data_IF_124107188279
#
_entry.id   IF_124107188279
#
_cell.length_a   1.000
_cell.length_b   1.000
_cell.length_c   1.000
_cell.angle_alpha   90.00
_cell.angle_beta   90.00
_cell.angle_gamma   90.00
#
_symmetry.space_group_name_H-M   'P 1'
#
loop_
_entity.id
_entity.type
_entity.pdbx_description
1 polymer ?
#
# COMPACT_ATOMS: atom_id res chain seq x y z
N UNK A 1 25.58 23.51 -23.89
CA UNK A 1 25.29 23.80 -22.81
C UNK A 1 25.88 23.06 -21.56
N UNK A 2 25.42 21.65 -21.88
CA UNK A 2 25.55 20.43 -21.41
C UNK A 2 26.33 19.59 -21.67
N UNK A 3 26.49 19.44 -22.81
CA UNK A 3 27.74 18.48 -23.38
C UNK A 3 29.10 19.41 -23.03
N UNK A 4 29.18 20.88 -23.32
CA UNK A 4 30.48 22.03 -22.99
C UNK A 4 31.28 21.48 -21.82
N UNK A 5 30.11 21.14 -20.95
CA UNK A 5 30.32 20.92 -19.14
C UNK A 5 30.60 19.42 -19.07
N UNK A 6 30.91 18.35 -19.81
CA UNK A 6 30.92 16.76 -19.45
C UNK A 6 29.38 16.56 -18.46
N UNK A 7 28.38 17.32 -18.18
CA UNK A 7 27.14 17.11 -17.90
C UNK A 7 26.13 16.28 -18.78
N UNK A 8 25.86 14.91 -17.90
CA UNK A 8 24.45 14.46 -18.63
C UNK A 8 23.45 13.69 -17.66
N UNK A 9 22.21 14.08 -17.77
CA UNK A 9 21.05 13.55 -17.15
C UNK A 9 20.45 12.51 -17.24
N UNK A 10 19.19 11.74 -16.80
CA UNK A 10 18.90 10.14 -17.13
C UNK A 10 17.74 10.45 -18.75
N UNK A 11 17.71 11.06 -18.68
CA UNK A 11 16.65 11.53 -20.41
C UNK A 11 18.21 11.40 -21.26
N UNK A 12 19.39 11.67 -20.98
CA UNK A 12 20.47 12.14 -21.91
C UNK A 12 21.14 10.35 -21.84
N UNK A 13 21.13 9.97 -21.01
CA UNK A 13 21.55 8.38 -20.63
C UNK A 13 20.72 7.41 -21.71
N UNK A 14 19.43 7.95 -21.56
CA UNK A 14 18.60 6.90 -22.28
C UNK A 14 18.30 7.07 -23.75
N UNK A 15 18.11 8.44 -23.94
CA UNK A 15 18.62 8.71 -25.54
C UNK A 15 19.34 7.76 -25.93
N UNK A 16 20.82 8.04 -25.37
CA UNK A 16 22.52 7.27 -26.03
C UNK A 16 22.35 6.15 -26.18
N UNK A 17 21.30 5.11 -24.80
CA UNK A 17 21.48 3.48 -25.13
C UNK A 17 20.53 3.54 -26.20
N UNK A 18 19.03 4.01 -26.17
CA UNK A 18 18.05 4.10 -27.57
C UNK A 18 19.04 4.18 -29.11
N UNK A 19 19.56 5.04 -28.70
CA UNK A 19 20.74 5.14 -29.86
C UNK A 19 21.94 4.32 -30.68
N UNK A 20 22.21 4.15 -29.13
CA UNK A 20 23.59 2.33 -29.54
C UNK A 20 22.70 1.34 -29.64
N UNK A 21 21.99 0.79 -28.95
CA UNK A 21 20.93 -0.36 -29.06
C UNK A 21 20.08 -0.56 -29.92
N UNK A 22 20.08 1.12 -30.98
CA UNK A 22 19.36 1.08 -32.40
C UNK A 22 19.99 0.91 -33.48
N UNK A 23 21.08 1.20 -33.31
CA UNK A 23 22.40 0.69 -34.61
C UNK A 23 23.16 -0.69 -34.12
N UNK A 24 23.46 -0.99 -32.93
CA UNK A 24 24.09 -1.82 -32.76
C UNK A 24 23.25 -3.11 -32.10
N UNK A 25 22.86 -4.12 -32.63
CA UNK A 25 22.21 -4.92 -31.89
C UNK A 25 22.20 -5.40 -30.21
N UNK A 26 21.81 -5.96 -29.58
CA UNK A 26 21.83 -6.45 -27.96
C UNK A 26 22.61 -7.42 -28.01
N UNK A 27 23.64 -7.59 -27.94
CA UNK A 27 24.82 -8.76 -27.61
C UNK A 27 25.05 -9.28 -26.53
N UNK A 28 24.29 -9.41 -25.53
CA UNK A 28 24.29 -9.74 -24.44
C UNK A 28 23.36 -11.50 -24.27
N UNK A 29 22.59 -11.76 -23.36
CA UNK A 29 21.84 -12.77 -23.07
C UNK A 29 20.32 -12.03 -23.48
N UNK A 30 19.71 -12.77 -24.58
CA UNK A 30 18.59 -12.19 -24.32
C UNK A 30 17.35 -12.66 -23.25
N UNK A 31 16.34 -11.53 -22.89
CA UNK A 31 15.78 -11.94 -21.51
C UNK A 31 14.49 -12.19 -22.20
N UNK A 32 13.53 -13.53 -21.74
CA UNK A 32 12.81 -14.38 -22.11
C UNK A 32 11.17 -13.70 -21.83
N UNK A 33 11.77 -13.20 -19.82
CA UNK A 33 10.50 -12.66 -19.74
C UNK A 33 10.68 -11.34 -18.42
N UNK A 34 10.34 -10.66 -18.94
CA UNK A 34 10.62 -8.96 -18.19
C UNK A 34 9.33 -9.11 -16.92
N UNK A 35 9.92 -8.98 -16.07
CA UNK A 35 8.32 -8.18 -14.86
C UNK A 35 8.92 -7.25 -14.40
N UNK A 36 7.81 -6.24 -14.13
CA UNK A 36 8.58 -4.53 -13.94
C UNK A 36 7.34 -4.67 -12.59
N UNK A 37 7.68 -4.01 -11.36
CA UNK A 37 6.84 -3.61 -10.52
C UNK A 37 7.62 -1.82 -10.43
N UNK A 38 5.96 -0.79 -9.76
CA UNK A 38 5.89 0.20 -9.70
C UNK A 38 6.19 0.96 -11.26
N UNK A 39 5.72 0.35 -11.80
CA UNK A 39 5.82 0.61 -13.64
C UNK A 39 5.54 2.17 -13.81
N UNK A 40 4.57 2.82 -12.73
CA UNK A 40 4.32 4.41 -13.00
C UNK A 40 5.35 5.07 -12.46
N UNK A 41 6.87 4.22 -11.92
CA UNK A 41 7.60 5.45 -11.59
C UNK A 41 8.65 5.64 -12.57
N UNK A 42 8.16 4.89 -13.52
CA UNK A 42 9.49 5.03 -15.21
C UNK A 42 8.85 5.43 -16.07
N UNK A 43 9.65 6.42 -17.19
CA UNK A 43 9.16 6.80 -18.22
C UNK A 43 8.89 6.00 -19.51
N UNK A 44 8.28 6.27 -20.14
CA UNK A 44 8.28 5.34 -21.37
C UNK A 44 9.22 4.97 -21.86
N UNK A 45 9.91 6.18 -22.01
CA UNK A 45 11.47 5.81 -23.04
C UNK A 45 12.41 4.66 -22.06
N UNK A 46 12.08 4.95 -21.16
CA UNK A 46 13.01 4.16 -20.24
C UNK A 46 12.61 2.91 -20.38
N UNK A 47 11.06 2.49 -20.71
CA UNK A 47 9.82 1.22 -20.27
C UNK A 47 10.57 0.74 -22.03
N UNK A 48 11.01 1.91 -23.18
CA UNK A 48 10.92 0.98 -24.55
C UNK A 48 12.25 0.53 -24.99
N UNK A 49 13.17 1.13 -23.86
CA UNK A 49 14.69 0.49 -23.79
C UNK A 49 14.28 -1.42 -24.09
N UNK A 50 13.41 -1.58 -22.95
CA UNK A 50 13.17 -3.16 -22.94
C UNK A 50 12.90 -4.21 -24.22
N UNK A 51 12.81 -2.95 -25.37
CA UNK A 51 12.39 -3.89 -27.03
C UNK A 51 14.11 -4.31 -27.20
N UNK A 52 15.09 -3.76 -27.03
CA UNK A 52 16.27 -4.30 -27.10
C UNK A 52 16.70 -5.22 -26.77
N UNK A 53 15.66 -5.99 -25.59
CA UNK A 53 16.43 -6.75 -24.72
C UNK A 53 15.96 -8.06 -24.70
N UNK A 54 14.35 -7.92 -24.72
CA UNK A 54 13.32 -8.88 -24.86
C UNK A 54 12.61 -9.28 -25.98
N UNK A 55 12.83 -10.33 -26.67
CA UNK A 55 12.29 -10.34 -28.05
C UNK A 55 10.97 -10.74 -27.94
N UNK A 56 10.79 -11.64 -26.81
CA UNK A 56 9.47 -12.01 -27.10
C UNK A 56 8.27 -11.02 -26.13
N UNK A 57 7.44 -9.96 -27.39
CA UNK A 57 6.68 -9.50 -27.12
C UNK A 57 5.00 -9.53 -26.64
N UNK A 58 4.73 -10.80 -27.17
CA UNK A 58 3.36 -11.09 -26.70
C UNK A 58 3.30 -11.90 -25.17
N UNK A 59 3.78 -12.61 -24.81
CA UNK A 59 4.30 -12.87 -23.31
C UNK A 59 4.93 -12.85 -22.59
N UNK A 60 6.04 -12.31 -23.18
CA UNK A 60 7.07 -12.05 -21.97
C UNK A 60 7.27 -10.50 -21.23
N UNK A 61 6.40 -10.22 -21.72
CA UNK A 61 5.87 -8.94 -20.47
C UNK A 61 4.68 -8.89 -19.32
N UNK A 62 5.28 -8.56 -18.17
CA UNK A 62 4.21 -8.22 -17.12
C UNK A 62 4.89 -6.92 -16.52
N UNK A 63 3.41 -5.94 -16.56
CA UNK A 63 3.50 -4.90 -15.66
C UNK A 63 2.53 -4.53 -14.84
N UNK A 64 3.15 -3.95 -13.66
CA UNK A 64 2.60 -4.09 -12.45
C UNK A 64 3.01 -2.94 -11.49
N UNK A 65 1.67 -2.25 -11.00
CA UNK A 65 2.17 -0.76 -10.67
C UNK A 65 0.40 -0.11 -10.14
N UNK A 66 0.61 1.23 -10.04
CA UNK A 66 -0.85 1.48 -9.50
C UNK A 66 -0.50 3.04 -9.91
N UNK A 67 -1.51 3.63 -11.04
CA UNK A 67 -1.64 4.85 -11.34
C UNK A 67 -1.61 6.41 -10.71
N UNK A 68 -2.55 5.61 -9.45
CA UNK A 68 -2.45 6.82 -8.60
C UNK A 68 -1.49 7.14 -7.86
N UNK A 69 -0.25 6.39 -7.59
CA UNK A 69 0.93 6.37 -6.43
C UNK A 69 2.22 6.56 -7.59
N UNK A 70 1.79 7.47 -8.52
CA UNK A 70 3.21 8.33 -8.85
C UNK A 70 4.12 9.51 -7.98
N UNK A 71 5.23 8.69 -7.79
CA UNK A 71 6.24 9.92 -6.94
C UNK A 71 7.06 10.43 -8.15
N UNK A 72 7.09 10.02 -8.71
CA UNK A 72 8.41 10.73 -10.14
C UNK A 72 7.54 11.86 -10.29
N UNK A 73 8.44 12.92 -10.08
CA UNK A 73 7.69 14.34 -10.33
C UNK A 73 7.55 14.39 -12.33
N UNK A 74 6.38 14.35 -12.76
CA UNK A 74 6.47 15.21 -14.10
C UNK A 74 6.05 13.92 -14.65
N UNK A 75 5.57 13.17 -14.13
CA UNK A 75 5.35 11.66 -14.81
C UNK A 75 3.74 11.74 -14.57
N UNK A 76 2.94 11.56 -15.68
CA UNK A 76 1.80 10.86 -15.29
C UNK A 76 1.57 10.19 -16.30
N UNK A 77 0.70 9.27 -15.26
CA UNK A 77 1.22 7.09 -16.03
C UNK A 77 -0.20 6.90 -16.00
N UNK A 78 -0.44 5.85 -17.09
CA UNK A 78 -1.39 4.93 -17.47
C UNK A 78 -0.99 3.79 -17.98
N UNK A 79 -1.99 2.53 -17.58
CA UNK A 79 -1.67 1.18 -18.46
C UNK A 79 -1.98 1.80 -19.43
N UNK A 80 -2.64 2.34 -20.49
CA UNK A 80 -3.39 2.62 -21.50
C UNK A 80 -2.33 3.52 -22.46
N UNK A 81 -1.22 4.31 -21.54
CA UNK A 81 -0.33 4.77 -22.37
C UNK A 81 1.09 3.30 -22.86
N UNK A 82 1.42 2.66 -21.99
CA UNK A 82 1.38 1.51 -22.05
C UNK A 82 1.37 0.35 -22.96
N UNK A 83 -0.12 0.14 -22.80
CA UNK A 83 -0.24 -0.32 -24.61
C UNK A 83 -0.19 0.34 -25.78
N UNK A 84 -0.49 1.55 -25.68
CA UNK A 84 -0.14 2.38 -26.84
C UNK A 84 1.84 2.64 -27.62
N UNK A 85 2.56 2.47 -26.13
CA UNK A 85 3.57 2.12 -26.46
C UNK A 85 4.38 0.84 -26.91
N UNK A 86 3.52 -0.42 -26.20
CA UNK A 86 3.58 -1.52 -27.09
C UNK A 86 3.43 -1.79 -28.30
N UNK A 87 1.92 -0.97 -28.46
CA UNK A 87 1.66 -1.06 -30.19
C UNK A 87 2.12 -0.04 -31.09
N UNK A 88 2.89 0.48 -30.39
CA UNK A 88 3.79 1.75 -31.68
C UNK A 88 5.82 1.34 -31.28
N UNK A 89 6.27 0.95 -30.51
CA UNK A 89 7.47 0.71 -30.51
C UNK A 89 7.83 -0.73 -30.51
N UNK A 90 6.75 -1.76 -29.50
CA UNK A 90 7.35 -3.15 -29.97
C UNK A 90 6.75 -4.12 -30.90
N UNK A 91 5.12 -3.61 -31.69
CA UNK A 91 4.67 -4.72 -32.21
C UNK A 91 5.71 -4.30 -34.11
N UNK A 92 5.95 -5.07 -34.79
CA UNK A 92 6.60 -5.04 -36.45
C UNK A 92 5.65 -3.82 -36.90
N UNK A 93 5.97 -3.34 -37.95
CA UNK A 93 4.90 -2.47 -38.89
C UNK A 93 3.97 -3.42 -40.01
N UNK A 94 4.51 -4.44 -40.29
CA UNK A 94 3.62 -5.60 -41.42
C UNK A 94 2.38 -6.06 -40.12
N UNK A 95 2.29 -6.38 -38.98
CA UNK A 95 1.27 -6.72 -38.23
C UNK A 95 0.83 -5.16 -37.66
N UNK A 96 1.20 -3.77 -37.51
CA UNK A 96 0.40 -2.94 -37.75
C UNK A 96 -0.88 -2.61 -38.89
N UNK A 97 -0.03 -2.90 -39.67
CA UNK A 97 -0.63 -2.59 -40.85
C UNK A 97 -2.12 -3.48 -41.47
N UNK A 98 -1.33 -4.79 -40.89
CA UNK A 98 -2.74 -5.53 -41.28
C UNK A 98 -4.08 -5.52 -39.80
N UNK A 99 -3.77 -5.30 -38.77
CA UNK A 99 -4.63 -4.72 -37.69
C UNK A 99 -5.37 -3.44 -38.26
N UNK A 100 -4.67 -2.16 -38.78
CA UNK A 100 -5.45 -0.77 -38.94
C UNK A 100 -6.46 -1.63 -40.52
N UNK A 101 -5.97 -2.59 -41.11
CA UNK A 101 -7.01 -3.09 -42.42
C UNK A 101 -7.79 -3.85 -41.63
N UNK A 102 -8.36 -4.25 -40.44
CA UNK A 102 -9.16 -5.08 -40.48
C UNK A 102 -8.35 -7.01 -40.20
N UNK A 103 -7.56 -6.81 -40.67
CA UNK A 103 -7.06 -8.07 -40.98
C UNK A 103 -5.87 -9.32 -39.98
N UNK A 104 -5.61 -8.40 -38.71
CA UNK A 104 -5.10 -8.77 -37.88
C UNK A 104 -5.57 -9.28 -36.66
N UNK A 105 -5.40 -9.51 -35.78
CA UNK A 105 -5.55 -10.14 -34.38
C UNK A 105 -4.39 -9.48 -33.64
N UNK A 106 -3.74 -8.65 -33.52
CA UNK A 106 -2.83 -7.86 -32.70
C UNK A 106 -4.09 -7.60 -31.86
N UNK A 107 -4.30 -8.43 -30.40
CA UNK A 107 -4.46 -7.95 -29.18
C UNK A 107 -3.77 -7.62 -28.53
N UNK A 108 -3.67 -6.47 -28.23
CA UNK A 108 -2.88 -5.30 -26.56
C UNK A 108 -3.65 -6.49 -25.73
N UNK A 109 -2.83 -7.26 -24.55
CA UNK A 109 -3.43 -7.91 -23.36
C UNK A 109 -4.45 -7.12 -22.48
N UNK A 110 -5.17 -7.45 -22.20
CA UNK A 110 -6.26 -6.88 -21.03
C UNK A 110 -5.67 -6.33 -19.92
N UNK A 111 -5.81 -5.50 -19.32
CA UNK A 111 -5.42 -5.03 -17.88
C UNK A 111 -5.64 -5.97 -16.84
N UNK A 112 -5.31 -6.82 -15.90
CA UNK A 112 -6.03 -7.18 -14.71
C UNK A 112 -6.14 -6.12 -13.86
N UNK A 113 -7.09 -6.25 -13.18
CA UNK A 113 -6.96 -5.44 -11.86
C UNK A 113 -7.71 -6.24 -10.73
N UNK A 114 -6.59 -5.73 -9.76
CA UNK A 114 -6.82 -6.31 -8.19
C UNK A 114 -7.27 -5.13 -7.39
N UNK A 115 -8.56 -5.67 -7.11
CA UNK A 115 -9.85 -4.98 -6.56
C UNK A 115 -9.67 -4.82 -5.01
N UNK A 116 -9.22 -6.08 -4.75
CA UNK A 116 -9.18 -6.62 -3.03
C UNK A 116 -8.05 -5.92 -2.24
N UNK A 117 -8.77 -4.87 -1.41
CA UNK A 117 -7.41 -4.64 -0.47
C UNK A 117 -7.19 -5.63 0.99
N UNK A 118 -6.51 -5.98 0.97
CA UNK A 118 -6.15 -7.09 2.60
C UNK A 118 -5.42 -6.04 3.51
N UNK A 119 -5.36 -4.91 3.40
CA UNK A 119 -4.56 -4.31 4.28
C UNK A 119 -5.29 -3.11 5.18
N UNK A 120 -5.92 -2.54 3.63
CA UNK A 120 -6.93 -1.27 5.04
C UNK A 120 -7.93 -1.47 4.81
N UNK A 121 -9.19 -0.83 5.45
CA UNK A 121 -10.33 -1.42 5.61
C UNK A 121 -11.27 -0.47 5.12
N UNK A 122 -12.67 -0.87 4.76
CA UNK A 122 -13.59 -0.01 3.69
C UNK A 122 -14.02 1.45 3.75
N UNK A 123 -13.78 1.86 5.11
CA UNK A 123 -14.28 3.41 5.40
C UNK A 123 -12.64 4.32 5.00
N UNK A 124 -11.51 3.92 4.73
CA UNK A 124 -10.38 4.39 4.07
C UNK A 124 -10.12 4.85 2.76
N UNK A 125 -10.82 2.86 2.59
CA UNK A 125 -11.25 3.16 0.94
C UNK A 125 -11.99 3.89 0.57
N UNK A 126 -13.19 3.96 0.85
CA UNK A 126 -13.90 4.97 0.82
C UNK A 126 -13.50 6.47 0.40
N UNK A 127 -12.52 6.52 1.45
CA UNK A 127 -11.98 8.41 1.75
C UNK A 127 -11.18 8.12 0.28
N UNK A 128 -10.15 7.35 0.22
CA UNK A 128 -9.27 7.03 -1.08
C UNK A 128 -9.75 7.43 -2.27
N UNK A 129 -11.26 6.27 -2.23
CA UNK A 129 -11.23 6.37 -3.91
C UNK A 129 -12.29 7.63 -4.04
N UNK A 130 -12.71 8.49 -3.03
CA UNK A 130 -13.32 9.62 -3.17
C UNK A 130 -12.47 10.77 -3.92
N UNK A 131 -11.00 11.32 -3.19
CA UNK A 131 -9.94 11.24 -4.24
C UNK A 131 -9.71 11.07 -5.15
N UNK A 132 -9.84 9.62 -5.77
CA UNK A 132 -9.45 9.09 -7.30
C UNK A 132 -10.84 9.62 -7.97
N UNK A 133 -11.55 9.86 -7.27
CA UNK A 133 -12.65 10.42 -8.33
C UNK A 133 -12.52 11.83 -8.79
N UNK A 134 -12.00 12.64 -8.07
CA UNK A 134 -11.69 13.99 -7.83
C UNK A 134 -10.74 14.15 -8.69
N UNK A 135 -9.80 13.18 -8.66
CA UNK A 135 -8.36 12.98 -9.76
C UNK A 135 -9.11 12.66 -11.40
N UNK A 136 -9.68 11.81 -11.33
CA UNK A 136 -10.13 11.05 -12.52
C UNK A 136 -11.34 12.55 -13.02
N UNK A 137 -11.81 13.05 -12.37
CA UNK A 137 -12.61 14.08 -13.26
C UNK A 137 -12.20 15.84 -13.39
N UNK A 138 -10.66 16.22 -12.57
CA UNK A 138 -9.94 17.21 -13.14
C UNK A 138 -8.94 16.46 -13.79
N UNK A 139 -8.42 15.46 -13.81
CA UNK A 139 -7.46 14.90 -14.87
C UNK A 139 -7.25 13.97 -15.26
N UNK A 140 -8.80 13.49 -16.33
CA UNK A 140 -8.68 12.20 -16.93
C UNK A 140 -8.10 11.82 -17.67
N UNK A 141 -6.70 12.58 -18.47
CA UNK A 141 -5.95 12.01 -19.10
C UNK A 141 -4.29 11.60 -18.21
N UNK A 142 -4.03 11.86 -16.92
CA UNK A 142 -3.33 11.48 -16.16
C UNK A 142 -3.63 10.01 -15.30
N UNK A 143 -4.50 9.39 -15.42
CA UNK A 143 -5.00 8.26 -14.24
C UNK A 143 -6.36 7.47 -15.06
N UNK A 144 -5.99 6.34 -15.31
CA UNK A 144 -6.81 5.35 -15.63
C UNK A 144 -8.48 5.62 -14.84
N UNK A 145 -9.54 5.14 -15.02
CA UNK A 145 -10.39 4.98 -14.61
C UNK A 145 -10.77 3.62 -13.69
N UNK A 146 -10.45 2.68 -13.24
CA UNK A 146 -11.05 1.69 -12.58
C UNK A 146 -11.52 1.45 -11.98
N UNK A 147 -12.04 -0.24 -11.63
CA UNK A 147 -13.08 -0.56 -10.52
C UNK A 147 -12.48 0.09 -9.42
N UNK A 148 -13.73 0.38 -8.45
CA UNK A 148 -13.39 0.61 -6.76
C UNK A 148 -12.84 -0.17 -6.01
N UNK A 149 -11.43 0.18 -5.29
CA UNK A 149 -11.36 -0.99 -4.05
C UNK A 149 -12.32 -1.63 -3.06
N UNK A 150 -11.99 -2.78 -2.72
CA UNK A 150 -13.08 -3.49 -2.05
C UNK A 150 -12.20 -3.75 -0.58
N UNK A 151 -12.94 -3.83 0.48
CA UNK A 151 -12.17 -5.01 1.57
C UNK A 151 -12.68 -5.38 2.48
N UNK A 152 -11.99 -6.69 2.82
CA UNK A 152 -12.88 -7.44 3.68
C UNK A 152 -12.73 -7.17 5.49
N UNK A 153 -11.96 -6.31 5.56
CA UNK A 153 -11.56 -5.43 7.12
C UNK A 153 -12.29 -4.46 7.11
N UNK A 154 -12.97 -4.64 8.33
CA UNK A 154 -14.16 -3.80 8.65
C UNK A 154 -13.48 -2.98 9.58
N UNK A 155 -13.33 -1.47 10.06
CA UNK A 155 -12.89 -0.60 10.29
C UNK A 155 -13.58 0.61 10.19
N UNK A 156 -13.35 2.10 10.87
CA UNK A 156 -14.22 2.85 10.73
C UNK A 156 -14.08 4.17 10.35
N UNK A 157 -14.81 4.96 10.16
CA UNK A 157 -14.76 6.42 9.31
C UNK A 157 -12.99 7.01 9.93
N UNK A 158 -12.41 7.88 8.96
CA UNK A 158 -11.69 8.45 9.49
C UNK A 158 -12.08 9.74 9.89
N UNK A 159 -11.11 10.35 11.21
CA UNK A 159 -11.65 11.77 11.74
C UNK A 159 -10.89 12.78 11.62
N UNK A 160 -11.31 13.42 11.35
CA UNK A 160 -11.16 15.09 10.97
C UNK A 160 -10.92 15.62 12.55
N UNK A 161 -10.19 16.01 12.49
CA UNK A 161 -9.54 17.29 14.48
C UNK A 161 -9.58 18.31 13.98
N UNK A 162 -10.27 18.44 14.61
CA UNK A 162 -10.98 20.67 14.72
C UNK A 162 -10.03 21.23 15.71
N UNK A 163 -8.89 21.43 15.18
CA UNK A 163 -7.51 21.84 15.80
C UNK A 163 -7.44 23.61 16.19
N UNK A 164 -8.99 23.72 15.89
CA UNK A 164 -9.24 25.45 16.49
C UNK A 164 -8.16 26.34 16.24
N UNK A 165 -8.22 27.55 17.11
CA UNK A 165 -6.98 28.53 17.38
C UNK A 165 -5.70 27.70 18.02
N UNK A 166 -5.46 26.69 18.27
CA UNK A 166 -4.14 26.30 18.98
C UNK A 166 -2.99 26.17 18.26
N UNK A 167 -2.32 26.75 18.47
CA UNK A 167 -0.89 26.70 17.63
C UNK A 167 -0.01 25.36 18.47
N UNK A 168 0.35 24.77 17.41
CA UNK A 168 0.88 23.34 17.29
C UNK A 168 -0.07 22.49 18.27
N UNK A 169 -1.31 22.07 17.24
CA UNK A 169 -1.90 20.62 18.00
C UNK A 169 -0.80 19.23 17.92
N UNK A 170 0.04 19.80 17.52
CA UNK A 170 1.23 18.28 17.13
C UNK A 170 1.33 18.94 19.25
N UNK A 171 2.00 19.23 19.84
CA UNK A 171 2.09 20.11 21.20
C UNK A 171 1.06 19.37 22.21
N UNK A 172 -0.21 19.44 21.66
CA UNK A 172 -1.47 18.94 22.78
C UNK A 172 -1.21 17.55 22.60
N UNK A 173 -1.33 17.10 21.08
CA UNK A 173 -1.51 15.03 20.63
C UNK A 173 0.05 14.47 21.42
N UNK A 174 1.71 15.28 21.53
CA UNK A 174 2.58 14.49 21.53
C UNK A 174 3.49 14.99 22.75
N UNK A 175 2.83 16.13 23.41
CA UNK A 175 3.45 16.98 24.58
C UNK A 175 3.08 15.98 25.69
N UNK A 176 4.42 15.87 26.49
CA UNK A 176 4.52 15.80 27.93
C UNK A 176 4.07 16.85 29.02
N UNK A 177 3.22 16.66 29.27
CA UNK A 177 2.84 17.64 30.65
C UNK A 177 4.12 17.28 31.39
N UNK A 178 5.11 17.78 31.20
CA UNK A 178 6.15 18.01 31.96
C UNK A 178 6.86 17.01 33.14
N UNK A 179 8.43 17.14 33.14
CA UNK A 179 9.03 17.11 33.85
C UNK A 179 9.84 15.06 34.30
N UNK A 180 10.42 14.68 33.37
CA UNK A 180 11.39 14.17 33.20
C UNK A 180 12.22 13.64 31.78
N UNK A 181 13.43 13.90 31.56
CA UNK A 181 14.15 13.48 30.84
C UNK A 181 13.97 12.05 30.00
N UNK A 182 12.74 11.21 29.81
CA UNK A 182 12.82 10.28 29.88
C UNK A 182 11.86 10.47 27.93
N UNK A 183 12.74 9.55 27.41
CA UNK A 183 12.74 8.75 25.77
C UNK A 183 10.76 9.33 25.53
N UNK A 184 10.70 9.73 24.45
CA UNK A 184 9.92 10.53 23.15
C UNK A 184 9.37 8.70 23.13
N UNK A 185 8.32 8.39 23.99
CA UNK A 185 6.90 7.59 23.87
C UNK A 185 6.34 7.72 22.42
N UNK A 186 6.50 7.59 21.04
CA UNK A 186 5.58 7.99 20.26
C UNK A 186 4.33 7.57 20.25
N UNK A 187 3.71 8.15 19.30
CA UNK A 187 2.27 7.85 19.25
C UNK A 187 1.96 6.61 18.42
N UNK A 188 1.58 5.31 18.78
CA UNK A 188 0.91 4.19 18.15
C UNK A 188 1.96 3.25 18.40
N UNK A 189 2.91 4.05 18.99
CA UNK A 189 4.27 2.73 19.75
C UNK A 189 3.39 1.77 20.79
N UNK A 190 2.38 2.49 21.58
CA UNK A 190 1.62 1.27 22.47
C UNK A 190 0.15 0.88 22.47
N UNK A 191 -0.04 1.34 20.86
CA UNK A 191 -1.28 0.83 20.39
C UNK A 191 -1.50 -0.34 19.35
N UNK A 192 -2.78 -1.20 19.84
CA UNK A 192 -2.95 -2.38 18.74
C UNK A 192 -3.01 -1.83 17.46
N UNK A 193 -3.57 -0.59 17.58
CA UNK A 193 -4.01 -0.44 16.32
C UNK A 193 -2.92 0.76 15.70
N UNK A 194 -2.23 0.38 14.71
CA UNK A 194 -1.48 1.80 14.08
C UNK A 194 -2.10 2.80 13.66
N UNK A 195 -2.34 3.82 14.65
CA UNK A 195 -3.35 4.80 14.54
C UNK A 195 -2.64 5.85 13.58
N UNK A 196 -2.84 6.09 11.97
CA UNK A 196 -1.85 6.98 11.54
C UNK A 196 -2.33 8.21 11.65
N UNK A 197 -1.73 9.71 11.97
CA UNK A 197 -1.78 10.83 11.90
C UNK A 197 -1.27 11.43 10.35
N UNK A 198 -2.35 11.73 9.95
CA UNK A 198 -2.22 12.89 8.61
C UNK A 198 -2.20 14.15 9.34
N UNK A 199 -0.90 14.79 9.21
CA UNK A 199 -0.71 15.78 9.91
C UNK A 199 -0.09 17.04 8.47
N UNK A 200 -1.36 18.53 8.78
CA UNK A 200 -1.04 19.44 7.86
C UNK A 200 -0.43 18.77 6.30
N UNK A 201 -0.88 17.85 5.86
CA UNK A 201 -0.93 17.67 4.03
C UNK A 201 -1.16 18.91 3.63
N UNK A 202 -2.65 19.19 3.59
CA UNK A 202 -2.73 20.57 3.09
C UNK A 202 -2.58 21.86 3.09
N UNK A 203 -1.99 22.04 4.24
CA UNK A 203 -0.95 23.38 4.76
C UNK A 203 0.22 23.24 3.87
N UNK A 204 0.82 22.00 3.76
CA UNK A 204 2.48 21.96 2.58
C UNK A 204 1.65 21.50 1.45
N UNK A 205 0.46 21.60 0.97
CA UNK A 205 0.72 21.36 -0.26
C UNK A 205 1.21 22.51 -1.32
N UNK A 206 1.53 22.20 -2.34
CA UNK A 206 1.78 23.03 -3.23
C UNK A 206 0.74 23.79 -3.70
N UNK A 207 -0.55 23.65 -3.69
CA UNK A 207 -2.20 23.65 -4.25
C UNK A 207 -2.50 25.03 -3.82
N UNK A 208 -1.98 24.80 -2.63
CA UNK A 208 -2.92 26.16 -1.29
C UNK A 208 -4.09 26.25 -1.42
N UNK A 209 -4.68 27.49 -2.34
CA UNK A 209 -5.78 28.32 -2.54
C UNK A 209 -6.46 27.33 -3.48
N UNK A 210 -5.64 26.70 -4.80
CA UNK A 210 -6.25 26.14 -5.41
C UNK A 210 -6.75 24.93 -5.13
N UNK A 211 -7.21 24.21 -4.30
CA UNK A 211 -8.45 23.40 -3.42
C UNK A 211 -9.57 23.95 -3.47
N UNK A 212 -9.61 25.35 -4.23
CA UNK A 212 -11.12 25.80 -4.26
C UNK A 212 -12.03 25.43 -5.35
N UNK A 213 -11.01 24.69 -6.26
CA UNK A 213 -11.82 23.72 -6.99
C UNK A 213 -12.82 22.95 -6.83
N UNK A 214 -12.84 22.11 -5.70
CA UNK A 214 -13.34 21.08 -5.20
C UNK A 214 -14.46 21.62 -5.05
N UNK A 215 -15.21 23.12 -5.01
CA UNK A 215 -16.35 23.77 -4.44
C UNK A 215 -16.60 23.64 -6.03
N UNK A 216 -16.58 23.72 -7.45
CA UNK A 216 -16.78 23.59 -8.44
C UNK A 216 -17.44 22.08 -8.81
N UNK A 217 -16.55 21.21 -8.19
CA UNK A 217 -17.24 20.11 -8.64
C UNK A 217 -18.50 19.91 -7.49
N UNK A 218 -18.24 19.88 -5.91
CA UNK A 218 -19.58 19.77 -5.70
C UNK A 218 -20.65 20.08 -5.74
N UNK A 219 -21.08 21.63 -6.59
CA UNK A 219 -22.06 22.23 -7.03
C UNK A 219 -22.60 21.50 -8.05
N UNK A 220 -21.59 20.84 -9.13
CA UNK A 220 -22.03 20.11 -10.45
C UNK A 220 -22.68 18.93 -9.69
N UNK A 221 -22.43 18.01 -8.75
CA UNK A 221 -22.70 16.49 -8.55
C UNK A 221 -24.01 16.81 -7.63
N UNK A 222 -24.62 18.20 -6.70
CA UNK A 222 -26.01 17.96 -5.84
C UNK A 222 -25.60 17.34 -5.04
N UNK A 223 -24.75 17.33 -4.20
CA UNK A 223 -24.26 16.09 -3.06
C UNK A 223 -24.60 16.59 -2.10
N UNK A 224 -25.72 15.86 -1.00
CA UNK A 224 -26.64 16.04 -0.11
C UNK A 224 -26.11 14.88 0.80
N UNK A 225 -25.90 15.38 2.31
CA UNK A 225 -25.78 14.14 3.40
C UNK A 225 -27.13 13.19 3.76
N UNK A 226 -26.84 12.66 3.82
CA UNK A 226 -28.03 11.60 5.35
C UNK A 226 -27.16 11.02 6.37
N UNK A 227 -26.85 11.37 7.58
CA UNK A 227 -25.91 11.55 8.65
C UNK A 227 -26.05 9.61 9.12
N UNK A 228 -25.09 8.94 9.53
CA UNK A 228 -24.89 7.70 10.42
C UNK A 228 -23.44 8.22 11.23
N UNK A 229 -23.89 8.02 12.24
CA UNK A 229 -22.74 6.92 13.21
C UNK A 229 -22.38 6.16 13.68
N UNK A 230 -21.39 6.22 13.94
CA UNK A 230 -20.78 4.76 14.83
C UNK A 230 -18.67 4.84 15.01
N UNK A 231 -18.81 4.09 15.92
CA UNK A 231 -17.14 4.53 16.79
C UNK A 231 -16.25 3.50 17.47
N UNK A 232 -14.54 4.16 17.34
CA UNK A 232 -13.31 3.41 17.14
C UNK A 232 -12.63 2.99 16.01
N UNK A 233 -11.75 4.44 16.29
CA UNK A 233 -11.12 4.39 14.74
C UNK A 233 -9.72 4.70 14.66
N UNK A 234 -8.87 4.40 13.70
CA UNK A 234 -7.53 4.03 12.77
C UNK A 234 -7.21 5.44 11.61
N UNK A 235 -7.29 6.38 11.08
CA UNK A 235 -7.25 7.56 10.30
C UNK A 235 -7.45 8.55 11.15
N UNK A 236 -6.51 9.24 11.66
CA UNK A 236 -6.52 10.98 11.80
C UNK A 236 -5.89 11.93 11.19
N UNK A 237 -6.87 13.21 10.89
CA UNK A 237 -6.58 14.01 10.20
C UNK A 237 -6.70 15.42 11.19
N UNK A 238 -5.18 15.84 11.03
CA UNK A 238 -5.44 17.33 11.77
C UNK A 238 -4.32 18.15 10.57
N UNK A 239 -4.85 19.29 10.16
CA UNK A 239 -4.31 20.52 9.72
C UNK A 239 -4.84 21.67 10.48
N UNK A 240 -3.45 22.75 10.82
CA UNK A 240 -3.70 24.13 11.03
C UNK A 240 -3.62 25.20 10.12
N UNK A 241 -3.68 24.91 8.69
CA UNK A 241 -3.98 26.26 7.94
C UNK A 241 -5.79 25.85 7.63
N UNK A 242 -6.50 26.35 8.14
CA UNK A 242 -7.92 25.91 8.15
C UNK A 242 -8.31 26.21 6.41
N UNK A 243 -7.83 27.37 5.98
CA UNK A 243 -7.93 27.96 4.83
C UNK A 243 -7.90 26.96 3.36
N UNK A 244 -6.98 26.09 3.44
CA UNK A 244 -6.47 25.12 2.80
C UNK A 244 -7.14 24.01 2.52
N UNK A 245 -7.85 23.17 3.40
CA UNK A 245 -8.17 22.39 3.99
C UNK A 245 -9.86 22.40 3.71
N UNK A 246 -10.71 23.16 3.90
CA UNK A 246 -11.89 23.28 3.87
C UNK A 246 -12.67 23.12 2.84
N UNK A 247 -12.19 23.20 1.50
CA UNK A 247 -13.08 22.68 0.43
C UNK A 247 -13.31 20.99 1.05
N UNK A 248 -11.34 20.50 0.81
CA UNK A 248 -11.60 18.68 0.96
C UNK A 248 -12.26 18.41 2.32
N UNK A 249 -12.57 19.11 3.54
CA UNK A 249 -13.74 18.98 4.45
C UNK A 249 -14.74 19.16 4.56
N UNK A 250 -15.21 19.74 3.95
CA UNK A 250 -16.65 20.17 3.24
C UNK A 250 -16.87 19.18 2.32
N UNK A 251 -16.06 18.84 1.70
CA UNK A 251 -16.15 17.38 0.37
C UNK A 251 -16.85 16.07 1.13
N UNK A 252 -15.36 16.17 1.97
CA UNK A 252 -15.73 14.58 2.89
C UNK A 252 -16.71 14.57 3.65
N UNK A 253 -16.89 16.02 4.50
CA UNK A 253 -18.16 16.02 5.31
C UNK A 253 -19.56 15.66 4.48
N UNK A 254 -19.93 16.56 3.57
CA UNK A 254 -20.77 16.50 2.48
C UNK A 254 -20.77 14.86 1.86
N UNK A 255 -20.20 13.81 1.89
CA UNK A 255 -20.09 12.30 1.50
C UNK A 255 -20.11 11.45 3.01
N UNK A 256 -20.07 12.14 3.59
CA UNK A 256 -20.40 11.22 4.55
C UNK A 256 -19.77 10.74 5.21
N UNK A 257 -18.01 10.74 4.78
CA UNK A 257 -16.83 9.97 5.04
C UNK A 257 -15.78 10.00 6.22
N UNK A 258 -16.18 11.22 6.73
CA UNK A 258 -15.21 11.20 8.16
C UNK A 258 -16.29 11.93 9.10
N UNK A 259 -15.77 11.58 10.52
CA UNK A 259 -15.86 12.38 11.31
C UNK A 259 -15.29 13.59 12.01
N UNK A 260 -15.76 14.57 12.50
CA UNK A 260 -15.56 15.95 13.35
C UNK A 260 -15.32 15.49 14.75
N UNK A 261 -14.42 16.15 14.81
CA UNK A 261 -14.22 16.12 16.18
C UNK A 261 -13.37 17.21 17.19
N UNK A 262 -13.51 17.87 18.17
CA UNK A 262 -12.54 18.36 18.44
C UNK A 262 -11.48 18.00 19.75
N UNK A 263 -10.29 18.91 19.26
CA UNK A 263 -9.58 18.43 20.35
C UNK A 263 -9.45 18.87 21.50
N UNK A 264 -9.31 18.43 22.38
CA UNK A 264 -9.28 18.99 23.71
C UNK A 264 -8.25 18.39 24.66
N UNK A 265 -7.78 18.64 25.38
CA UNK A 265 -6.79 18.09 26.41
C UNK A 265 -7.21 16.76 26.74
N UNK A 266 -8.22 16.12 27.39
CA UNK A 266 -9.33 15.04 27.69
C UNK A 266 -9.05 14.05 26.64
N UNK A 267 -9.27 14.38 24.91
CA UNK A 267 -9.25 13.59 24.28
C UNK A 267 -7.96 13.11 23.13
N UNK A 268 -7.38 14.15 23.64
CA UNK A 268 -5.57 13.64 23.36
C UNK A 268 -5.09 13.24 24.53
N UNK A 269 -5.40 13.18 25.68
CA UNK A 269 -5.42 12.17 26.57
C UNK A 269 -5.92 10.88 25.98
N UNK A 270 -6.96 10.74 25.74
CA UNK A 270 -7.65 9.53 25.62
C UNK A 270 -6.81 8.94 23.88
N UNK A 271 -6.81 9.79 23.26
CA UNK A 271 -5.51 9.52 22.32
C UNK A 271 -4.37 8.52 22.51
N UNK A 272 -4.06 8.85 23.46
CA UNK A 272 -2.34 8.39 24.30
C UNK A 272 -3.05 6.74 25.10
N UNK A 273 -4.16 6.86 25.31
CA UNK A 273 -4.35 5.45 26.19
C UNK A 273 -3.64 4.39 25.14
N UNK A 274 -2.95 3.33 25.97
CA UNK A 274 -2.43 2.16 26.19
C UNK A 274 -3.69 1.41 25.44
N UNK A 275 -3.55 0.52 24.38
CA UNK A 275 -4.44 -0.45 24.42
C UNK A 275 -4.51 -1.16 25.22
N UNK A 276 -5.60 -1.93 25.89
CA UNK A 276 -5.74 -2.52 26.83
C UNK A 276 -5.24 -4.16 26.48
N UNK A 277 -4.47 -4.98 27.52
CA UNK A 277 -4.33 -6.33 27.13
C UNK A 277 -5.38 -7.22 26.42
N UNK A 278 -6.64 -6.97 26.72
CA UNK A 278 -7.60 -7.90 26.13
C UNK A 278 -7.88 -7.30 24.56
N UNK A 279 -7.58 -6.32 24.02
CA UNK A 279 -7.57 -5.94 22.33
C UNK A 279 -6.08 -6.27 22.07
N UNK A 280 -5.33 -6.19 22.71
CA UNK A 280 -3.77 -6.96 21.89
C UNK A 280 -4.11 -8.03 21.68
N UNK A 281 -4.64 -8.71 23.17
CA UNK A 281 -5.23 -10.66 22.74
C UNK A 281 -5.89 -10.84 21.50
N UNK A 282 -7.15 -9.75 21.37
CA UNK A 282 -7.65 -10.08 20.14
C UNK A 282 -7.22 -9.41 18.80
N UNK A 283 -6.59 -8.78 18.61
CA UNK A 283 -5.92 -8.62 17.41
C UNK A 283 -4.79 -9.73 17.00
N UNK A 284 -4.10 -9.90 18.13
CA UNK A 284 -3.55 -11.15 17.85
C UNK A 284 -3.62 -12.17 17.59
N UNK A 285 -4.98 -12.79 18.22
CA UNK A 285 -5.74 -13.67 17.82
C UNK A 285 -6.48 -13.42 16.03
N UNK A 286 -6.66 -12.53 15.74
CA UNK A 286 -6.92 -12.41 14.49
C UNK A 286 -5.51 -12.49 13.24
N UNK A 287 -4.74 -11.87 13.47
CA UNK A 287 -3.67 -11.93 13.07
C UNK A 287 -2.62 -13.03 13.07
N UNK A 288 -3.32 -13.88 13.97
CA UNK A 288 -2.69 -15.70 13.99
C UNK A 288 -3.41 -16.04 13.04
N UNK A 289 -5.02 -16.36 13.20
CA UNK A 289 -5.58 -16.59 12.22
C UNK A 289 -5.90 -16.26 10.65
N UNK A 290 -5.14 -14.83 10.18
CA UNK A 290 -4.55 -14.39 9.03
C UNK A 290 -3.00 -14.76 8.17
N UNK A 291 -2.21 -16.07 9.35
CA UNK A 291 -1.09 -16.27 8.63
C UNK A 291 -0.33 -15.32 9.04
N UNK A 292 -0.28 -14.06 9.91
CA UNK A 292 0.72 -13.32 10.44
C UNK A 292 1.28 -13.39 11.58
N UNK A 293 2.11 -14.51 11.81
CA UNK A 293 2.37 -14.76 13.03
C UNK A 293 3.42 -13.84 13.56
N UNK A 294 4.15 -13.09 12.90
CA UNK A 294 5.42 -12.35 13.52
C UNK A 294 4.62 -10.86 14.06
N UNK A 295 3.54 -10.01 13.58
CA UNK A 295 2.78 -8.77 14.39
C UNK A 295 1.96 -9.65 15.11
N UNK A 296 1.28 -11.07 15.26
CA UNK A 296 0.49 -12.14 16.12
C UNK A 296 1.46 -11.76 17.34
N UNK A 297 2.69 -12.23 17.60
CA UNK A 297 3.14 -12.76 18.44
C UNK A 297 3.76 -11.30 19.35
N UNK A 298 4.56 -10.24 18.67
CA UNK A 298 4.20 -8.86 18.80
C UNK A 298 3.18 -8.56 19.84
N UNK A 299 1.77 -8.94 19.17
CA UNK A 299 0.58 -8.44 19.70
C UNK A 299 0.42 -9.22 21.36
N UNK A 300 0.65 -10.39 21.57
CA UNK A 300 0.72 -11.00 22.58
C UNK A 300 1.65 -11.01 23.50
N UNK A 301 2.95 -10.63 22.94
CA UNK A 301 4.02 -10.12 24.05
C UNK A 301 3.33 -8.63 25.11
N UNK A 302 2.57 -7.87 23.98
CA UNK A 302 2.09 -6.90 24.77
C UNK A 302 1.12 -7.30 25.20
N UNK A 303 0.40 -7.78 25.20
CA UNK A 303 -1.30 -8.72 25.96
C UNK A 303 -0.38 -9.33 27.11
N UNK A 304 0.96 -9.72 27.33
CA UNK A 304 1.86 -9.90 28.47
C UNK A 304 0.67 -11.61 28.57
N UNK A 305 0.66 -12.16 27.17
CA UNK A 305 -0.64 -13.53 27.18
C UNK A 305 1.09 -14.55 26.48
N UNK A 306 1.63 -15.06 27.44
CA UNK A 306 2.44 -16.07 27.30
C UNK A 306 2.24 -17.22 26.91
N UNK A 307 1.03 -17.76 26.78
CA UNK A 307 0.49 -18.87 25.88
C UNK A 307 0.66 -18.54 24.47
N UNK A 308 -0.74 -17.33 24.33
CA UNK A 308 -0.16 -16.89 22.92
C UNK A 308 0.46 -16.36 21.80
N UNK A 309 1.36 -16.13 22.91
CA UNK A 309 3.28 -15.67 22.22
C UNK A 309 3.83 -16.81 21.94
N UNK A 310 4.04 -17.61 22.84
CA UNK A 310 4.68 -19.19 22.60
C UNK A 310 4.34 -19.65 21.30
N UNK A 311 2.44 -19.43 21.31
CA UNK A 311 2.07 -20.49 20.32
C UNK A 311 2.35 -19.71 18.52
N UNK A 312 2.13 -18.42 18.99
CA UNK A 312 2.50 -17.63 17.22
C UNK A 312 3.77 -17.71 17.02
N UNK A 313 5.00 -17.85 17.92
CA UNK A 313 6.20 -17.93 17.39
C UNK A 313 6.50 -19.16 16.73
N UNK A 314 5.67 -20.11 17.44
CA UNK A 314 5.93 -21.53 17.16
C UNK A 314 5.32 -21.80 15.45
N UNK A 315 3.87 -21.10 15.46
CA UNK A 315 3.17 -21.38 13.87
C UNK A 315 3.89 -20.78 13.08
N UNK A 316 4.63 -19.46 13.42
CA UNK A 316 5.68 -18.77 12.33
C UNK A 316 6.69 -19.38 12.40
N UNK A 317 7.58 -20.45 13.35
CA UNK A 317 8.62 -21.40 12.65
C UNK A 317 8.01 -22.51 11.61
N UNK A 318 7.09 -22.91 12.59
CA UNK A 318 6.17 -24.23 11.28
C UNK A 318 5.98 -23.91 9.74
N UNK A 319 5.49 -22.37 9.46
CA UNK A 319 5.40 -22.29 8.40
C UNK A 319 6.35 -21.60 7.47
N UNK A 320 7.36 -20.75 8.26
CA UNK A 320 8.92 -20.75 7.91
C UNK A 320 9.29 -21.95 7.34
N UNK A 321 9.59 -23.31 8.11
CA UNK A 321 9.77 -24.92 7.77
C UNK A 321 9.11 -25.51 6.88
N UNK A 322 8.28 -25.30 6.47
CA UNK A 322 7.40 -25.66 5.22
C UNK A 322 8.15 -25.25 4.09
N UNK A 323 8.01 -23.42 4.11
CA UNK A 323 8.36 -22.80 2.75
C UNK A 323 9.69 -23.44 2.55
N UNK A 324 10.51 -23.65 3.34
CA UNK A 324 11.87 -24.08 3.11
C UNK A 324 11.72 -25.77 2.47
N UNK A 325 10.68 -26.55 2.84
CA UNK A 325 10.82 -27.72 2.31
C UNK A 325 10.30 -27.77 1.34
N UNK A 326 9.16 -27.11 0.73
CA UNK A 326 8.80 -26.90 -0.67
C UNK A 326 9.74 -26.55 -1.30
N UNK A 327 10.63 -25.70 -1.37
CA UNK A 327 12.08 -25.29 -2.03
C UNK A 327 12.93 -26.61 -2.25
N UNK A 328 13.36 -27.31 -1.02
CA UNK A 328 13.95 -28.44 -0.69
C UNK A 328 13.89 -29.70 0.05
N UNK A 329 13.23 -30.51 0.09
CA UNK A 329 12.89 -31.83 0.46
C UNK A 329 13.93 -32.13 1.48
N UNK A 330 14.96 -31.74 1.32
CA UNK A 330 15.83 -33.02 1.92
C UNK A 330 16.66 -31.22 2.94
N UNK A 331 16.24 -30.25 2.82
CA UNK A 331 16.52 -29.48 4.00
C UNK A 331 16.66 -29.83 5.24
N UNK A 332 18.17 -29.95 6.09
CA UNK A 332 18.15 -30.26 7.29
C UNK A 332 18.09 -29.34 8.26
N UNK A 333 18.04 -28.19 7.87
CA UNK A 333 17.65 -26.69 8.70
C UNK A 333 16.07 -26.99 8.66
N UNK A 334 15.05 -27.37 7.51
CA UNK A 334 13.45 -27.58 8.05
C UNK A 334 13.69 -28.07 9.30
N UNK A 335 13.91 -29.66 9.52
CA UNK A 335 14.19 -30.62 9.96
C UNK A 335 14.43 -30.34 12.01
N UNK A 336 15.04 -29.18 12.10
CA UNK A 336 15.75 -28.12 12.36
C UNK A 336 14.90 -27.50 13.51
N UNK A 337 14.47 -26.66 12.61
CA UNK A 337 13.00 -25.35 12.94
C UNK A 337 12.01 -26.46 13.03
N UNK A 338 11.52 -27.26 13.03
CA UNK A 338 9.87 -28.36 13.27
C UNK A 338 10.31 -28.46 15.06
N UNK A 339 11.55 -29.55 14.88
CA UNK A 339 12.19 -29.57 16.55
C UNK A 339 12.05 -28.52 17.31
N UNK A 340 12.20 -27.19 17.37
CA UNK A 340 12.63 -25.86 17.57
C UNK A 340 11.00 -25.43 17.87
N UNK A 341 10.28 -25.26 17.19
CA UNK A 341 8.65 -25.48 17.08
C UNK A 341 8.18 -26.37 18.05
N UNK A 342 7.81 -27.32 17.91
CA UNK A 342 7.79 -28.95 18.81
C UNK A 342 7.93 -28.29 20.07
N UNK A 343 9.55 -28.03 20.67
CA UNK A 343 9.65 -27.83 22.05
C UNK A 343 9.18 -26.52 22.61
N UNK A 344 8.54 -25.39 21.68
CA UNK A 344 7.88 -24.38 21.98
C UNK A 344 6.58 -24.44 22.33
N UNK A 345 5.90 -25.90 21.64
CA UNK A 345 4.85 -26.18 21.85
C UNK A 345 4.42 -27.19 23.14
N UNK A 346 5.41 -28.19 23.61
CA UNK A 346 5.69 -28.86 24.54
C UNK A 346 5.88 -27.99 25.99
N UNK A 347 6.63 -26.93 25.58
CA UNK A 347 6.99 -26.29 26.94
C UNK A 347 5.33 -24.96 27.91
N UNK A 348 4.13 -24.96 26.61
CA UNK A 348 3.17 -24.48 27.14
C UNK A 348 2.04 -25.53 26.99
N UNK A 349 2.71 -26.94 27.29
CA UNK A 349 1.46 -27.42 27.73
C UNK A 349 0.18 -28.50 26.40
N UNK A 350 0.39 -27.51 25.15
CA UNK A 350 -0.37 -27.47 23.94
C UNK A 350 -0.51 -28.51 23.22
N UNK A 351 -0.14 -29.67 23.27
CA UNK A 351 0.23 -30.77 22.53
C UNK A 351 -1.01 -31.15 21.73
N UNK A 352 -2.19 -31.36 22.13
CA UNK A 352 -3.23 -31.48 20.77
C UNK A 352 -3.29 -30.45 19.90
N UNK A 353 -3.29 -29.11 20.48
CA UNK A 353 -3.32 -27.75 18.97
C UNK A 353 -1.68 -28.15 18.43
N UNK A 354 -0.63 -28.41 18.69
CA UNK A 354 1.03 -29.18 18.15
C UNK A 354 0.39 -30.02 16.71
N UNK A 355 -0.14 -30.89 17.68
CA UNK A 355 -0.53 -32.00 16.70
C UNK A 355 -1.57 -31.77 15.70
N UNK A 356 -2.71 -30.90 15.85
CA UNK A 356 -3.67 -30.36 14.75
C UNK A 356 -2.43 -29.77 13.79
N UNK A 357 -2.19 -28.98 14.42
CA UNK A 357 -1.39 -27.49 13.56
C UNK A 357 -0.03 -28.28 12.36
N UNK A 358 0.31 -29.65 13.33
CA UNK A 358 1.21 -30.30 12.10
C UNK A 358 0.39 -31.28 11.15
N UNK A 359 -0.77 -31.46 12.01
CA UNK A 359 -1.60 -32.60 10.64
C UNK A 359 -1.86 -31.65 9.75
N UNK A 360 -2.30 -30.61 10.02
CA UNK A 360 -2.79 -29.48 9.30
C UNK A 360 -1.63 -28.97 7.85
N UNK A 361 -0.89 -29.21 8.68
CA UNK A 361 0.22 -28.49 7.57
C UNK A 361 0.91 -29.96 7.08
N UNK A 362 0.32 -31.39 7.02
CA UNK A 362 0.94 -32.05 6.71
C UNK A 362 1.97 -33.13 6.94
N UNK A 363 2.74 -32.96 7.86
CA UNK A 363 4.25 -33.04 8.65
C UNK A 363 3.76 -34.34 9.24
N UNK A 364 2.80 -34.85 9.79
CA UNK A 364 3.17 -36.04 10.95
C UNK A 364 2.77 -37.49 10.35
N UNK A 365 3.32 -37.15 9.11
CA UNK A 365 3.74 -38.81 8.28
C UNK A 365 5.70 -38.87 8.54
N UNK A 366 6.12 -37.77 8.97
CA UNK A 366 7.61 -38.04 8.33
C UNK A 366 8.51 -37.79 9.69
N UNK A 367 7.55 -37.50 10.74
CA UNK A 367 8.50 -37.70 11.65
C UNK A 367 8.98 -38.71 12.72
N UNK A 368 8.68 -40.16 12.27
CA UNK A 368 8.93 -41.12 12.68
C UNK A 368 10.14 -41.45 12.23
#
# INVERSE_FOLDING_TARGET
>A
MKMDKGDYDMADIVADLHHRLGHNEYVGDHIRYVYIDEVQDLTMSQIALLKHVCRNVETGFVFCGDTAQTIARGIDFRFEDIKSLFYIKFMPESERSAYNQGKGNAKVSETFVLNQNFRTHTEVLKLSQSTIELLSSFFPHSIDVLKPETSLVYGEAPVVLDCGSRKNAVVTIFGNTEHDGGMFVGFGAEQVILDVLLYNFFGISPLKNQWRVVYGYMDKQAICCYNTYKTRQRLWICEETEEYCRPMFDFWKRKCLVQFKELDDTFAQAMKVASSPEEWKSRGIKLYYESNYEMATMCFERARDICWEKKSKAAGLLATAKNLQDLNPKNANANAIFREAAGIFESIGMTESAAQDFSDLGIMKKLV
#
